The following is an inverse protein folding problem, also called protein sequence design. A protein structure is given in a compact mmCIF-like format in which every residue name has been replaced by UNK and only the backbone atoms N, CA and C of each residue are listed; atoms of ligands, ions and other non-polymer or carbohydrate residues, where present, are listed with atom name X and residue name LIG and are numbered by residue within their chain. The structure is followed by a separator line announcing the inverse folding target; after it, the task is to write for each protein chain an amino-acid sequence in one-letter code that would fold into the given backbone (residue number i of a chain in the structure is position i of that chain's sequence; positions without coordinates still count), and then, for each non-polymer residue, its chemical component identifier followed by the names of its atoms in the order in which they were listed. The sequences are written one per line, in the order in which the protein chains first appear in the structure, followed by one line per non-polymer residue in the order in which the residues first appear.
data_IF_965023011244
#
_entry.id   IF_965023011244
#
_cell.length_a   1.000
_cell.length_b   1.000
_cell.length_c   1.000
_cell.angle_alpha   90.00
_cell.angle_beta   90.00
_cell.angle_gamma   90.00
#
_symmetry.space_group_name_H-M   'P 1'
#
loop_
_entity.id
_entity.type
_entity.pdbx_description
1 polymer ?
#
# COMPACT_ATOMS: atom_id res chain seq x y z
N UNK A 1 4.93 -14.91 8.44
CA UNK A 1 4.52 -13.85 9.01
C UNK A 1 3.61 -13.36 7.96
N UNK A 2 2.48 -12.98 8.07
CA UNK A 2 2.12 -12.35 7.64
C UNK A 2 2.53 -10.71 7.76
N UNK A 3 2.47 -9.42 6.82
CA UNK A 3 3.08 -7.93 7.13
C UNK A 3 2.30 -6.90 6.16
N UNK A 4 1.16 -6.24 7.30
CA UNK A 4 0.48 -5.07 6.59
C UNK A 4 0.83 -3.50 6.66
N UNK A 5 1.14 -3.67 5.23
CA UNK A 5 2.19 -2.20 4.72
C UNK A 5 0.94 -1.00 4.59
N UNK A 6 0.62 -0.13 4.74
CA UNK A 6 -0.20 0.99 4.48
C UNK A 6 0.44 1.43 3.16
N UNK A 7 -0.17 1.95 2.15
CA UNK A 7 0.41 2.45 1.12
C UNK A 7 -0.45 3.80 0.09
N UNK A 8 -0.07 4.85 0.55
CA UNK A 8 -0.96 5.90 0.33
C UNK A 8 -0.09 6.91 -1.10
N UNK A 9 1.19 6.55 -1.58
CA UNK A 9 1.89 7.26 -2.63
C UNK A 9 2.91 8.11 -2.49
N UNK A 10 2.94 8.30 -0.87
CA UNK A 10 3.61 9.28 -0.53
C UNK A 10 4.83 8.85 -0.67
N UNK A 11 6.39 9.99 -0.46
CA UNK A 11 7.22 9.61 -0.08
C UNK A 11 7.86 8.53 1.19
N UNK A 12 6.96 8.65 2.22
CA UNK A 12 7.10 8.42 3.83
C UNK A 12 6.50 6.61 3.40
N UNK A 13 5.52 6.35 2.78
CA UNK A 13 5.13 4.82 2.04
C UNK A 13 5.78 4.56 1.52
N UNK A 14 6.76 5.33 0.39
CA UNK A 14 7.30 4.33 -0.23
C UNK A 14 9.08 3.81 0.44
N UNK A 15 9.38 4.75 1.48
CA UNK A 15 10.43 4.29 2.18
C UNK A 15 10.02 2.95 3.21
N UNK A 16 8.55 3.06 3.88
CA UNK A 16 8.48 1.88 4.62
C UNK A 16 8.43 0.85 4.11
N UNK A 17 8.04 0.72 2.35
CA UNK A 17 8.00 -0.64 1.46
C UNK A 17 10.12 -0.84 1.80
N UNK A 18 10.57 0.15 1.35
CA UNK A 18 12.28 -0.32 1.39
C UNK A 18 12.78 -0.74 2.76
N UNK A 19 12.03 -0.33 3.66
CA UNK A 19 12.21 -0.85 5.54
C UNK A 19 11.87 -2.28 5.45
N UNK A 20 10.78 -2.76 4.94
CA UNK A 20 10.33 -3.93 4.73
C UNK A 20 10.73 -4.94 3.75
N UNK A 21 11.61 -4.64 3.14
CA UNK A 21 12.79 -5.46 1.92
C UNK A 21 13.86 -5.54 3.28
N UNK A 22 14.19 -4.88 4.31
CA UNK A 22 15.20 -5.51 4.98
C UNK A 22 15.23 -6.45 5.80
N UNK A 23 13.50 -6.50 6.32
CA UNK A 23 13.13 -7.64 7.73
C UNK A 23 12.50 -8.08 6.68
N UNK A 24 11.81 -8.60 5.67
CA UNK A 24 11.28 -9.79 5.37
C UNK A 24 11.64 -10.75 5.09
N UNK A 25 11.65 -11.95 5.16
CA UNK A 25 12.23 -13.25 4.65
C UNK A 25 11.43 -13.94 3.77
N UNK A 26 12.15 -14.86 3.01
CA UNK A 26 11.41 -15.69 1.60
C UNK A 26 10.02 -16.25 1.79
N UNK A 27 9.66 -16.05 2.92
CA UNK A 27 8.41 -17.16 3.42
C UNK A 27 7.46 -16.17 4.12
N UNK A 28 7.83 -15.16 4.33
CA UNK A 28 6.84 -13.94 4.95
C UNK A 28 5.98 -13.69 3.42
N UNK A 29 4.82 -13.31 4.04
CA UNK A 29 3.45 -12.66 3.24
C UNK A 29 3.68 -11.12 3.00
N UNK A 30 3.99 -10.13 2.32
CA UNK A 30 3.96 -8.71 2.37
C UNK A 30 2.92 -8.39 2.06
N UNK A 31 1.46 -7.57 2.77
CA UNK A 31 0.30 -7.22 1.93
C UNK A 31 0.44 -5.76 2.04
N UNK A 32 0.66 -5.14 0.74
CA UNK A 32 0.30 -3.90 0.56
C UNK A 32 -1.04 -3.33 0.60
N UNK A 33 -1.95 -2.49 1.16
CA UNK A 33 -3.05 -2.02 1.64
C UNK A 33 -3.34 -0.54 1.00
N UNK A 34 -3.85 0.00 0.08
CA UNK A 34 -3.89 1.57 -0.60
C UNK A 34 -5.28 1.89 0.22
N UNK A 35 -5.89 2.79 0.80
CA UNK A 35 -7.32 2.73 1.34
C UNK A 35 -7.59 4.37 0.23
N UNK A 36 -8.72 4.46 -0.72
CA UNK A 36 -9.36 4.79 -1.41
C UNK A 36 -10.05 5.93 -0.58
N UNK A 37 -10.57 7.10 -0.34
CA UNK A 37 -11.35 7.95 0.67
C UNK A 37 -12.67 7.61 -0.07
N UNK A 38 -13.88 7.37 0.20
CA UNK A 38 -14.99 7.17 -0.14
C UNK A 38 -15.75 8.19 -0.65
N UNK A 39 -15.45 9.40 -0.75
CA UNK A 39 -15.74 10.88 -1.25
C UNK A 39 -14.89 10.75 -2.33
N UNK A 40 -14.06 10.15 -2.90
CA UNK A 40 -13.47 10.19 -4.42
C UNK A 40 -13.83 8.76 -5.09
N UNK A 41 -14.65 8.24 -4.42
CA UNK A 41 -14.92 6.77 -5.39
C UNK A 41 -15.97 6.95 -6.71
N UNK A 42 -16.64 8.53 -5.93
CA UNK A 42 -17.42 8.63 -7.59
C UNK A 42 -16.96 9.76 -8.41
N UNK A 43 -15.47 10.09 -7.96
CA UNK A 43 -14.70 10.97 -8.78
C UNK A 43 -14.04 9.82 -10.26
N UNK A 44 -13.90 10.65 -11.46
CA UNK A 44 -13.42 9.98 -12.82
C UNK A 44 -12.06 9.76 -12.46
N UNK A 45 -11.38 9.39 -11.22
CA UNK A 45 -10.35 9.32 -11.29
C UNK A 45 -10.46 8.26 -10.62
N UNK A 46 -11.26 7.36 -9.70
CA UNK A 46 -10.97 6.12 -8.89
C UNK A 46 -12.04 5.26 -9.75
N UNK A 47 -13.02 6.09 -11.15
CA UNK A 47 -13.51 4.85 -11.95
C UNK A 47 -12.73 4.51 -12.71
N UNK A 48 -11.39 5.16 -13.22
CA UNK A 48 -10.41 4.71 -13.95
C UNK A 48 -9.22 3.89 -13.31
N UNK A 49 -9.10 3.54 -11.68
CA UNK A 49 -8.49 2.30 -11.40
C UNK A 49 -9.12 1.08 -11.16
N UNK A 50 -10.31 0.77 -10.79
CA UNK A 50 -10.73 0.07 -10.71
C UNK A 50 -11.64 -0.72 -11.75
#
# INVERSE_FOLDING_TARGET
MKILVAYDGSDSSKKAIEMIKNFAKKNDEVVLLTVIPAELVSSSFTKMLL
#
